data_IF_211373113667
#
_entry.id   IF_211373113667
#
_cell.length_a   1.000
_cell.length_b   1.000
_cell.length_c   1.000
_cell.angle_alpha   90.00
_cell.angle_beta   90.00
_cell.angle_gamma   90.00
#
_symmetry.space_group_name_H-M   'P 1'
#
loop_
_entity.id
_entity.type
_entity.pdbx_description
1 polymer ?
#
# COMPACT_ATOMS: atom_id res chain seq x y z
N UNK A 1 16.71 -8.54 -26.19
CA UNK A 1 17.18 -6.66 -25.94
C UNK A 1 15.86 -6.02 -26.02
N UNK A 2 14.84 -5.79 -24.84
CA UNK A 2 13.83 -5.08 -24.91
C UNK A 2 14.08 -3.78 -24.06
N UNK A 3 14.50 -3.02 -24.63
CA UNK A 3 14.32 -1.58 -24.12
C UNK A 3 13.58 -1.25 -23.54
N UNK A 4 13.62 -0.89 -22.36
CA UNK A 4 13.03 -0.09 -21.55
C UNK A 4 12.12 1.53 -22.49
N UNK A 5 11.09 1.26 -22.60
CA UNK A 5 10.44 2.66 -23.24
C UNK A 5 11.12 3.86 -22.80
N UNK A 6 12.05 5.20 -24.17
CA UNK A 6 12.69 6.30 -23.48
C UNK A 6 11.29 6.83 -22.68
N UNK A 7 11.44 7.29 -21.38
CA UNK A 7 11.19 7.98 -19.95
C UNK A 7 9.89 9.35 -20.68
N UNK A 8 8.66 8.57 -20.05
CA UNK A 8 7.76 9.54 -20.54
C UNK A 8 7.88 10.53 -19.01
N UNK A 9 8.49 10.37 -17.82
CA UNK A 9 8.09 10.26 -16.90
C UNK A 9 8.42 12.03 -15.84
N UNK A 10 9.47 12.29 -17.18
CA UNK A 10 10.47 13.66 -16.73
C UNK A 10 9.92 14.86 -16.98
N UNK A 11 8.65 14.50 -17.14
CA UNK A 11 7.56 16.31 -18.24
C UNK A 11 6.01 16.28 -17.71
N UNK A 12 5.96 15.37 -16.09
CA UNK A 12 5.22 15.26 -15.60
C UNK A 12 5.23 16.41 -14.18
N UNK A 13 4.20 17.32 -14.36
CA UNK A 13 4.66 17.86 -12.89
C UNK A 13 4.21 17.25 -11.56
N UNK A 14 5.00 16.83 -10.99
CA UNK A 14 5.41 15.85 -9.71
C UNK A 14 4.85 15.91 -8.23
N UNK A 15 4.13 17.06 -8.54
CA UNK A 15 3.16 17.47 -7.58
C UNK A 15 1.35 17.33 -7.69
N UNK A 16 1.55 16.52 -9.06
CA UNK A 16 -0.20 15.57 -9.61
C UNK A 16 0.10 14.13 -9.01
N UNK A 17 1.13 13.84 -8.52
CA UNK A 17 0.97 12.32 -8.05
C UNK A 17 0.86 12.06 -6.58
N UNK A 18 -0.25 10.84 -6.73
CA UNK A 18 -0.55 10.58 -5.20
C UNK A 18 0.85 10.29 -4.86
N UNK A 19 1.23 10.22 -3.11
CA UNK A 19 2.51 9.86 -2.55
C UNK A 19 1.85 8.14 -2.34
N UNK A 20 3.00 7.57 -2.38
CA UNK A 20 3.00 5.89 -1.98
C UNK A 20 3.81 5.44 -0.74
N UNK A 21 3.60 5.27 0.13
CA UNK A 21 5.05 4.62 1.38
C UNK A 21 4.10 3.38 1.43
N UNK A 22 5.15 2.57 1.08
CA UNK A 22 4.98 1.26 1.58
C UNK A 22 6.08 1.34 3.47
N UNK A 23 5.31 0.68 4.08
CA UNK A 23 5.29 0.48 5.12
C UNK A 23 5.47 -1.31 5.75
N UNK A 24 6.37 -1.79 6.74
CA UNK A 24 5.89 -2.80 7.51
C UNK A 24 5.11 -2.73 8.69
N UNK A 25 4.03 -3.35 8.58
CA UNK A 25 3.07 -3.75 9.85
C UNK A 25 3.65 -4.56 10.82
N UNK A 26 4.76 -4.99 11.08
CA UNK A 26 4.99 -6.04 12.12
C UNK A 26 4.93 -7.31 12.33
N UNK A 27 4.85 -8.11 13.03
CA UNK A 27 4.45 -9.16 13.36
C UNK A 27 2.88 -9.61 13.81
N UNK A 28 1.93 -8.41 14.25
CA UNK A 28 0.45 -8.37 13.79
C UNK A 28 0.25 -6.99 14.83
N UNK A 29 1.42 -7.11 16.60
CA UNK A 29 1.29 -6.17 17.78
C UNK A 29 1.09 -4.76 17.09
N UNK A 30 -0.52 -3.46 17.12
CA UNK A 30 0.34 -2.48 16.94
C UNK A 30 1.25 -1.38 17.86
N UNK A 31 1.61 -2.17 18.99
CA UNK A 31 2.87 -1.17 19.23
C UNK A 31 4.33 -1.75 18.93
N UNK A 32 4.52 -2.50 18.02
CA UNK A 32 5.42 -3.05 16.95
C UNK A 32 5.78 -2.18 15.93
N UNK A 33 4.38 -1.49 15.32
CA UNK A 33 4.47 -0.77 14.39
C UNK A 33 6.22 0.42 14.85
N UNK A 34 6.67 0.95 13.87
CA UNK A 34 7.38 2.00 13.89
C UNK A 34 6.87 3.47 14.17
N UNK A 35 7.45 4.78 14.22
CA UNK A 35 6.57 5.67 14.78
C UNK A 35 6.24 6.38 13.34
N UNK A 36 7.24 5.98 12.61
CA UNK A 36 6.43 6.30 11.11
C UNK A 36 5.62 5.78 10.20
N UNK A 37 5.32 4.45 10.60
CA UNK A 37 4.88 3.79 9.56
C UNK A 37 2.81 4.02 10.68
N UNK A 38 3.18 4.06 11.82
CA UNK A 38 2.17 4.54 12.20
C UNK A 38 1.15 5.82 11.88
N UNK A 39 1.87 6.60 11.91
CA UNK A 39 1.49 8.54 11.77
C UNK A 39 1.43 8.17 9.86
N UNK A 40 1.95 7.65 9.37
CA UNK A 40 1.63 7.37 7.94
C UNK A 40 0.48 6.33 7.64
N UNK A 41 0.11 5.75 8.20
CA UNK A 41 -1.38 4.86 8.05
C UNK A 41 -1.92 5.75 8.66
N UNK A 42 -2.21 6.33 9.91
CA UNK A 42 -2.79 7.44 10.20
C UNK A 42 -3.39 8.81 9.68
N UNK A 43 -2.48 8.92 8.22
CA UNK A 43 -2.37 10.04 7.40
C UNK A 43 -2.94 9.36 5.87
N UNK A 44 -3.12 8.04 6.05
CA UNK A 44 -3.67 7.88 4.61
C UNK A 44 -5.20 7.77 4.25
N UNK A 45 -5.38 8.35 2.90
CA UNK A 45 -6.58 7.74 2.49
C UNK A 45 -6.88 6.88 1.77
N UNK A 46 -6.03 5.83 1.27
CA UNK A 46 -5.81 4.25 1.04
C UNK A 46 -5.29 3.75 1.25
N UNK A 47 -5.29 2.10 1.77
CA UNK A 47 -4.75 1.33 2.46
C UNK A 47 -4.90 -0.10 1.70
N UNK A 48 -3.55 -0.24 1.01
CA UNK A 48 -3.33 -1.73 0.39
C UNK A 48 -2.87 -2.68 1.02
N UNK A 49 -3.27 -3.56 1.92
CA UNK A 49 -3.12 -4.52 2.80
C UNK A 49 -3.30 -5.45 2.27
N UNK A 50 -2.91 -6.65 2.63
CA UNK A 50 -2.36 -8.21 2.47
C UNK A 50 -3.01 -9.36 4.11
N UNK A 51 -3.00 -10.31 3.91
CA UNK A 51 -3.95 -11.28 5.00
C UNK A 51 -2.59 -11.22 6.32
N UNK A 52 -1.43 -10.84 6.22
CA UNK A 52 -0.77 -10.69 7.09
C UNK A 52 -0.70 -9.76 8.02
N UNK A 53 -1.63 -8.43 7.79
CA UNK A 53 -1.81 -7.21 8.60
C UNK A 53 -2.67 -7.60 9.16
N UNK A 54 -3.12 -7.44 10.48
CA UNK A 54 -3.65 -7.59 12.16
C UNK A 54 -5.06 -6.68 11.50
N UNK A 55 -6.11 -6.86 11.88
CA UNK A 55 -7.26 -6.17 12.08
C UNK A 55 -7.04 -4.59 12.85
N UNK A 56 -6.28 -4.95 14.18
CA UNK A 56 -6.16 -4.11 15.21
C UNK A 56 -5.15 -2.75 14.49
N UNK A 57 -3.94 -3.17 13.51
CA UNK A 57 -3.36 -2.20 12.83
C UNK A 57 -4.13 -1.10 11.79
N UNK A 58 -4.92 -2.26 10.69
CA UNK A 58 -5.94 -1.73 9.92
C UNK A 58 -6.60 -0.66 10.79
N UNK A 59 -7.38 -0.39 11.91
CA UNK A 59 -8.08 -0.14 12.52
C UNK A 59 -7.63 1.66 12.82
N UNK A 60 -6.02 1.31 12.96
CA UNK A 60 -5.29 2.62 12.77
C UNK A 60 -5.58 4.18 12.27
N UNK A 61 -5.65 2.93 10.76
CA UNK A 61 -5.78 4.29 9.62
C UNK A 61 -7.25 5.09 9.59
N UNK A 62 -7.35 5.78 9.74
CA UNK A 62 -8.71 7.10 9.41
C UNK A 62 -10.35 6.10 8.71
N UNK A 63 -11.55 6.32 9.94
CA UNK A 63 -12.34 6.17 9.29
C UNK A 63 -12.96 6.14 8.01
N UNK A 64 -12.10 7.06 7.27
CA UNK A 64 -12.69 7.58 5.77
C UNK A 64 -11.74 7.23 4.52
N UNK A 65 -11.08 6.30 5.51
CA UNK A 65 -9.86 5.93 4.53
C UNK A 65 -10.32 4.85 4.10
N UNK A 66 -10.37 4.49 2.56
CA UNK A 66 -10.31 3.14 1.52
C UNK A 66 -9.50 1.86 2.15
N UNK A 67 -9.99 1.01 2.30
CA UNK A 67 -8.93 -0.27 2.84
C UNK A 67 -9.51 -1.11 1.45
N UNK A 68 -8.35 -1.49 0.75
CA UNK A 68 -8.42 -2.32 -0.06
C UNK A 68 -7.25 -3.24 -0.14
N UNK A 69 -7.82 -5.26 -0.04
CA UNK A 69 -7.20 -6.11 0.11
C UNK A 69 -6.71 -6.59 -0.74
N UNK A 70 -5.63 -6.21 -1.20
CA UNK A 70 -4.42 -7.25 -2.12
C UNK A 70 -3.95 -8.66 -2.16
N UNK A 71 -4.14 -9.19 -0.83
CA UNK A 71 -3.25 -10.42 -0.29
C UNK A 71 -4.31 -11.68 -1.10
N UNK A 72 -3.27 -12.44 -1.04
CA UNK A 72 -3.37 -14.05 -1.61
C UNK A 72 -4.55 -14.76 -1.10
N UNK A 73 -5.79 -15.32 -1.54
CA UNK A 73 -6.91 -15.68 -0.60
C UNK A 73 -6.58 -17.29 -1.55
N UNK A 74 -5.58 -17.86 -0.64
CA UNK A 74 -5.46 -19.81 -1.37
C UNK A 74 -6.97 -20.12 -1.78
N UNK A 75 -6.74 -19.93 -2.89
CA UNK A 75 -8.27 -20.89 -3.72
C UNK A 75 -9.22 -19.38 -4.64
N UNK A 76 -8.96 -18.47 -4.14
CA UNK A 76 -9.68 -16.72 -5.34
C UNK A 76 -8.48 -16.42 -6.06
N UNK A 77 -9.06 -16.32 -7.31
CA UNK A 77 -8.11 -15.83 -8.49
C UNK A 77 -7.35 -14.91 -7.69
N UNK A 78 -5.96 -14.68 -8.04
CA UNK A 78 -4.98 -14.05 -7.14
C UNK A 78 -4.84 -12.99 -8.03
N UNK A 79 -4.97 -11.50 -7.69
CA UNK A 79 -4.12 -10.62 -8.55
C UNK A 79 -2.90 -10.53 -8.70
N UNK A 80 -2.09 -11.00 -9.88
CA UNK A 80 -0.60 -10.55 -9.91
C UNK A 80 -0.33 -9.43 -9.43
N UNK A 81 1.50 -9.67 -8.71
CA UNK A 81 2.02 -8.62 -8.42
C UNK A 81 1.72 -6.92 -9.46
N UNK A 82 1.88 -7.92 -10.75
CA UNK A 82 1.64 -6.64 -11.54
C UNK A 82 0.46 -5.68 -11.44
N UNK A 83 -0.58 -6.44 -11.89
CA UNK A 83 -1.67 -5.57 -10.97
C UNK A 83 -2.38 -5.01 -10.05
N UNK A 84 -1.39 -5.13 -9.36
CA UNK A 84 -1.46 -4.69 -7.88
C UNK A 84 -0.65 -3.58 -8.08
N UNK A 85 0.57 -3.24 -8.54
CA UNK A 85 1.28 -1.91 -8.94
C UNK A 85 0.66 -1.35 -10.10
N UNK A 86 -0.72 -1.57 -11.23
CA UNK A 86 -1.40 -0.93 -11.59
C UNK A 86 -2.52 -0.21 -10.99
N UNK A 87 -2.93 -0.69 -9.55
CA UNK A 87 -4.26 0.16 -9.12
C UNK A 87 -3.16 1.72 -8.52
#
# INVERSE_FOLDING_TARGET
MNAFPETPYLLADPSRYGHVTLLGAGPGDPELLTIKAAKALQRSSLVLYDHLVSEEILALAPATAERLYVGKQASRHALPQEQIIEL
#
